data_IF_956643555965
#
_entry.id   IF_956643555965
#
_cell.length_a   1.000
_cell.length_b   1.000
_cell.length_c   1.000
_cell.angle_alpha   90.00
_cell.angle_beta   90.00
_cell.angle_gamma   90.00
#
_symmetry.space_group_name_H-M   'P 1'
#
loop_
_entity.id
_entity.type
_entity.pdbx_description
1 polymer ?
#
# COMPACT_ATOMS: atom_id res chain seq x y z
N UNK A 1 5.85 8.74 -19.99
CA UNK A 1 4.57 8.98 -19.09
C UNK A 1 4.15 10.01 -20.28
N UNK A 2 3.12 10.22 -20.33
CA UNK A 2 2.34 11.61 -20.99
C UNK A 2 2.01 12.20 -20.66
N UNK A 3 1.85 13.38 -20.67
CA UNK A 3 1.42 15.09 -20.20
C UNK A 3 0.31 15.25 -20.31
N UNK A 4 -0.52 15.05 -19.29
CA UNK A 4 -2.27 15.23 -19.36
C UNK A 4 -2.24 16.39 -18.14
N UNK A 5 -3.87 17.58 -18.92
CA UNK A 5 -4.11 18.42 -17.90
C UNK A 5 -5.09 17.90 -17.33
N UNK A 6 -5.78 17.95 -16.54
CA UNK A 6 -7.15 17.65 -15.71
C UNK A 6 -7.12 18.31 -14.38
N UNK A 7 -8.31 18.58 -14.27
CA UNK A 7 -8.67 19.32 -13.12
C UNK A 7 -9.07 17.96 -12.20
N UNK A 8 -8.21 18.72 -10.84
CA UNK A 8 -8.77 17.95 -9.49
C UNK A 8 -8.60 18.86 -8.23
N UNK A 9 -9.57 18.18 -7.55
CA UNK A 9 -9.81 18.75 -5.92
C UNK A 9 -8.45 18.60 -5.17
N UNK A 10 -8.06 19.70 -4.92
CA UNK A 10 -7.10 20.08 -3.98
C UNK A 10 -7.25 19.59 -2.53
N UNK A 11 -8.19 19.33 -2.06
CA UNK A 11 -8.73 18.48 -0.55
C UNK A 11 -8.43 16.95 -0.65
N UNK A 12 -9.01 16.51 -1.91
CA UNK A 12 -8.81 14.99 -2.06
C UNK A 12 -7.27 14.41 -2.02
N UNK A 13 -6.48 15.84 -3.16
CA UNK A 13 -5.21 15.47 -3.15
C UNK A 13 -4.49 15.66 -2.28
N UNK A 14 -4.57 17.00 -1.00
CA UNK A 14 -3.83 17.21 -0.29
C UNK A 14 -4.09 15.97 1.34
N UNK A 15 -5.50 15.55 1.38
CA UNK A 15 -5.86 14.59 1.97
C UNK A 15 -5.22 12.76 2.02
N UNK A 16 -4.99 12.32 0.09
CA UNK A 16 -3.90 11.49 -0.18
C UNK A 16 -2.52 11.92 0.31
N UNK A 17 -2.52 12.89 -0.14
CA UNK A 17 -0.83 13.79 0.39
C UNK A 17 -0.52 13.45 2.17
N UNK A 18 -1.48 14.00 2.77
CA UNK A 18 -1.59 13.43 4.05
C UNK A 18 -1.30 11.97 4.56
N UNK A 19 -2.29 11.46 4.08
CA UNK A 19 -2.42 10.30 4.30
C UNK A 19 -1.27 9.24 3.65
N UNK A 20 -0.54 9.41 2.66
CA UNK A 20 0.58 8.59 2.28
C UNK A 20 1.92 9.26 1.94
N UNK A 21 2.28 10.15 2.78
CA UNK A 21 3.10 10.99 2.88
C UNK A 21 4.21 11.19 1.37
N UNK A 22 3.26 11.46 0.37
CA UNK A 22 3.51 11.75 -1.10
C UNK A 22 3.81 13.13 -1.20
N UNK A 23 4.84 13.94 -1.79
CA UNK A 23 5.09 15.29 -1.80
C UNK A 23 4.55 15.54 -2.75
N UNK A 24 3.92 15.57 -3.94
CA UNK A 24 3.57 15.99 -5.28
C UNK A 24 2.27 15.45 -5.47
N UNK A 25 1.61 16.54 -6.00
CA UNK A 25 -0.21 15.97 -6.76
C UNK A 25 0.35 15.04 -7.71
N UNK A 26 1.11 14.88 -8.10
CA UNK A 26 1.77 13.83 -9.50
C UNK A 26 1.75 12.61 -9.01
N UNK A 27 2.53 12.56 -7.58
CA UNK A 27 2.72 11.08 -6.91
C UNK A 27 1.32 10.61 -6.25
N UNK A 28 0.66 11.27 -5.81
CA UNK A 28 -0.74 11.18 -5.32
C UNK A 28 -1.72 10.69 -6.04
N UNK A 29 -1.74 11.15 -7.56
CA UNK A 29 -2.38 10.70 -8.56
C UNK A 29 -2.20 9.43 -8.83
N UNK A 30 -0.53 8.97 -9.05
CA UNK A 30 0.33 7.89 -9.47
C UNK A 30 -0.16 6.96 -8.51
N UNK A 31 -0.06 7.23 -7.24
CA UNK A 31 -0.55 6.11 -6.18
C UNK A 31 -1.92 5.74 -5.97
N UNK A 32 -2.66 6.83 -6.17
CA UNK A 32 -3.83 6.28 -6.47
C UNK A 32 -4.23 5.49 -7.85
N UNK A 33 -3.93 5.65 -9.07
CA UNK A 33 -4.01 5.01 -9.97
C UNK A 33 -3.35 3.71 -9.63
N UNK A 34 -2.23 3.57 -9.28
CA UNK A 34 -1.58 2.00 -8.85
C UNK A 34 -2.30 1.18 -7.82
N UNK A 35 -3.31 1.81 -6.85
CA UNK A 35 -4.00 1.32 -6.02
C UNK A 35 -5.18 0.84 -6.48
N UNK A 36 -5.87 1.74 -7.59
CA UNK A 36 -7.18 1.24 -8.22
C UNK A 36 -6.79 -0.35 -9.01
N UNK A 37 -5.49 0.38 -9.86
CA UNK A 37 -5.26 -1.21 -10.84
C UNK A 37 -4.42 -1.90 -10.15
N UNK A 38 -3.87 -1.62 -8.83
CA UNK A 38 -2.91 -2.67 -8.11
C UNK A 38 -3.80 -4.20 -8.09
N UNK A 39 -2.89 -5.21 -7.95
CA UNK A 39 -3.10 -6.82 -8.08
C UNK A 39 -4.16 -6.45 -7.06
N UNK A 40 -5.89 -7.22 -7.37
CA UNK A 40 -6.48 -7.30 -6.81
C UNK A 40 -6.49 -8.28 -5.96
N UNK A 41 -5.95 -7.64 -4.34
CA UNK A 41 -6.22 -8.79 -3.75
C UNK A 41 -7.79 -9.64 -3.51
N UNK A 42 -8.16 -10.07 -4.80
CA UNK A 42 -9.22 -10.52 -5.12
C UNK A 42 -9.60 -11.76 -3.99
N UNK A 43 -10.86 -11.70 -3.43
CA UNK A 43 -11.01 -12.65 -2.88
C UNK A 43 -10.56 -14.51 -3.20
N UNK A 44 -10.25 -14.43 -4.43
CA UNK A 44 -9.83 -15.97 -4.66
C UNK A 44 -8.90 -15.54 -4.61
N UNK A 45 -7.88 -14.98 -4.88
CA UNK A 45 -6.07 -14.87 -4.81
C UNK A 45 -6.05 -14.95 -3.58
N UNK A 46 -7.02 -13.87 -2.01
CA UNK A 46 -6.46 -14.26 -0.31
C UNK A 46 -6.96 -15.55 -0.37
N UNK A 47 -8.00 -16.26 -0.72
CA UNK A 47 -8.63 -17.60 -0.50
C UNK A 47 -7.49 -18.31 -0.76
N UNK A 48 -7.08 -18.21 -2.09
CA UNK A 48 -5.53 -19.10 -2.50
C UNK A 48 -4.65 -19.73 -1.66
N UNK A 49 -4.30 -18.46 -0.69
CA UNK A 49 -3.46 -18.08 -0.22
C UNK A 49 -3.45 -19.24 0.90
N UNK A 50 -4.92 -19.65 1.70
CA UNK A 50 -5.15 -20.34 1.94
C UNK A 50 -4.53 -21.84 2.50
N UNK A 51 -3.90 -22.09 3.37
CA UNK A 51 -2.69 -23.32 3.74
C UNK A 51 -1.24 -23.58 2.61
N UNK A 52 -0.71 -22.15 2.14
CA UNK A 52 0.46 -22.27 1.79
C UNK A 52 1.05 -22.07 3.07
N UNK A 53 0.94 -22.30 4.05
CA UNK A 53 1.94 -22.66 5.67
C UNK A 53 2.63 -21.80 5.67
N UNK A 54 3.17 -21.43 6.84
CA UNK A 54 4.00 -20.40 7.52
C UNK A 54 5.28 -21.46 8.37
N UNK A 55 6.84 -21.65 7.88
CA UNK A 55 7.31 -22.38 8.14
C UNK A 55 8.04 -21.37 9.69
N UNK A 56 7.66 -20.18 10.25
CA UNK A 56 8.46 -20.02 11.43
C UNK A 56 8.07 -20.70 12.33
N UNK A 57 8.50 -20.18 13.76
CA UNK A 57 8.56 -20.20 14.74
C UNK A 57 7.81 -18.69 15.28
N UNK A 58 6.48 -18.99 15.69
CA UNK A 58 6.14 -17.48 16.39
C UNK A 58 6.49 -17.03 17.37
N UNK A 59 6.60 -18.30 18.46
CA UNK A 59 7.41 -17.91 20.00
C UNK A 59 9.01 -17.26 19.58
N UNK A 60 9.81 -18.33 18.79
CA UNK A 60 10.70 -17.29 18.57
C UNK A 60 10.96 -15.71 18.59
N UNK A 61 10.20 -15.29 17.19
CA UNK A 61 9.99 -13.86 17.05
C UNK A 61 9.13 -13.23 17.65
N UNK A 62 8.42 -13.63 18.97
CA UNK A 62 8.21 -12.93 19.90
C UNK A 62 8.76 -12.88 21.34
N UNK A 63 9.68 -13.73 21.30
CA UNK A 63 10.64 -13.83 22.33
C UNK A 63 11.78 -12.60 22.43
N UNK A 64 12.49 -12.51 20.93
CA UNK A 64 13.25 -11.50 20.74
C UNK A 64 12.53 -10.13 20.85
N UNK A 65 13.03 -9.89 22.08
CA UNK A 65 12.69 -8.16 22.44
C UNK A 65 13.58 -7.58 21.24
N UNK A 66 12.95 -6.62 21.10
CA UNK A 66 13.09 -5.46 20.17
C UNK A 66 14.49 -5.69 20.85
N UNK A 67 15.29 -5.22 20.00
CA UNK A 67 17.18 -4.40 20.84
C UNK A 67 16.65 -3.25 20.58
N UNK A 68 16.86 -2.47 21.46
CA UNK A 68 16.60 -0.98 22.07
C UNK A 68 18.44 -0.47 20.67
N UNK A 69 17.65 0.17 19.70
CA UNK A 69 18.31 0.84 19.02
C UNK A 69 18.57 2.60 19.04
#
# INVERSE_FOLDING_TARGET
MSRTNIDLDDVLVAEVMRRFGVTTKKDAVDLALRRLVGMPLTRDFLLSLEGIGWEGALDGIRSEQPSEL
#
